data_IF_008807509987
#
_entry.id   IF_008807509987
#
_cell.length_a   1.000
_cell.length_b   1.000
_cell.length_c   1.000
_cell.angle_alpha   90.00
_cell.angle_beta   90.00
_cell.angle_gamma   90.00
#
_symmetry.space_group_name_H-M   'P 1'
#
loop_
_entity.id
_entity.type
_entity.pdbx_description
1 polymer ?
#
# COMPACT_ATOMS: atom_id res chain seq x y z
N UNK A 1 26.56 30.82 25.14
CA UNK A 1 25.10 30.11 25.61
C UNK A 1 24.74 29.15 25.03
N UNK A 2 24.00 28.04 26.43
CA UNK A 2 24.01 26.73 26.54
C UNK A 2 22.78 26.18 25.74
N UNK A 3 21.89 27.38 25.35
CA UNK A 3 20.88 26.93 24.28
C UNK A 3 21.01 26.45 23.39
N UNK A 4 21.85 26.58 22.59
CA UNK A 4 22.65 26.29 21.03
C UNK A 4 22.92 24.56 21.34
N UNK A 5 23.42 24.32 22.28
CA UNK A 5 23.97 22.70 22.65
C UNK A 5 22.42 21.99 22.61
N UNK A 6 21.58 22.66 23.59
CA UNK A 6 20.16 21.82 24.00
C UNK A 6 19.24 21.49 22.72
N UNK A 7 19.55 22.85 21.69
CA UNK A 7 18.51 22.58 20.43
C UNK A 7 19.36 21.92 19.21
N UNK A 8 20.63 21.57 19.39
CA UNK A 8 21.54 20.75 18.73
C UNK A 8 21.26 19.38 18.71
N UNK A 9 21.40 18.31 20.43
CA UNK A 9 20.84 17.59 20.95
C UNK A 9 19.27 17.27 20.41
N UNK A 10 18.41 18.40 20.68
CA UNK A 10 16.99 18.00 20.70
C UNK A 10 16.69 18.06 18.96
N UNK A 11 17.22 18.78 18.30
CA UNK A 11 17.42 18.76 16.74
C UNK A 11 17.78 17.27 15.67
N UNK A 12 18.81 16.50 16.41
CA UNK A 12 19.38 15.24 16.10
C UNK A 12 18.76 14.18 17.04
N UNK A 13 18.17 14.08 18.01
CA UNK A 13 16.83 13.31 18.52
C UNK A 13 15.87 13.31 17.54
N UNK A 14 15.11 14.26 17.18
CA UNK A 14 13.94 14.26 16.42
C UNK A 14 14.45 14.06 14.67
N UNK A 15 15.76 14.41 14.39
CA UNK A 15 16.48 14.00 13.25
C UNK A 15 16.28 12.20 13.15
N UNK A 16 17.04 11.70 14.09
CA UNK A 16 17.41 10.40 14.28
C UNK A 16 15.48 9.49 14.39
N UNK A 17 14.82 10.18 15.50
CA UNK A 17 13.40 9.71 15.40
C UNK A 17 12.88 9.33 13.34
N UNK A 18 12.87 10.53 12.93
CA UNK A 18 12.30 10.57 11.51
C UNK A 18 13.32 9.37 10.87
N UNK A 19 14.74 9.52 10.97
CA UNK A 19 15.17 8.48 10.23
C UNK A 19 14.46 7.23 10.06
N UNK A 20 14.34 6.44 11.62
CA UNK A 20 13.66 5.76 11.85
C UNK A 20 12.39 5.39 11.07
N UNK A 21 11.31 6.05 11.34
CA UNK A 21 10.11 6.11 10.80
C UNK A 21 10.27 5.90 9.50
N UNK A 22 11.17 6.48 8.84
CA UNK A 22 10.93 6.92 7.23
C UNK A 22 11.78 5.29 6.76
N UNK A 23 12.85 5.22 7.61
CA UNK A 23 13.72 3.74 7.26
C UNK A 23 12.60 2.72 7.32
N UNK A 24 11.82 2.20 8.41
CA UNK A 24 11.35 1.49 8.74
C UNK A 24 10.05 1.52 7.49
N UNK A 25 9.18 2.44 6.58
CA UNK A 25 8.29 3.03 6.19
C UNK A 25 9.09 2.13 4.89
N UNK A 26 10.30 2.59 4.51
CA UNK A 26 10.48 2.14 3.50
C UNK A 26 11.11 0.60 3.26
N UNK A 27 11.28 -0.20 4.19
CA UNK A 27 11.40 -1.41 4.27
C UNK A 27 10.38 -2.11 4.35
N UNK A 28 9.12 -2.11 5.04
CA UNK A 28 8.13 -2.39 4.68
C UNK A 28 7.51 -2.50 3.47
N UNK A 29 7.72 -1.24 2.96
CA UNK A 29 7.29 -1.31 1.26
C UNK A 29 7.80 -1.88 0.48
N UNK A 30 9.37 -1.91 0.69
CA UNK A 30 9.73 -2.88 0.28
C UNK A 30 9.80 -4.42 0.02
N UNK A 31 9.57 -4.79 1.24
CA UNK A 31 9.38 -6.18 1.51
C UNK A 31 7.80 -6.79 0.85
N UNK A 32 6.75 -6.29 1.23
CA UNK A 32 5.55 -6.02 0.82
C UNK A 32 5.50 -5.87 -0.96
N UNK A 33 6.64 -5.15 -1.46
CA UNK A 33 6.22 -5.31 -2.94
C UNK A 33 7.73 -6.60 -3.44
N UNK A 34 8.35 -7.30 -2.55
CA UNK A 34 9.12 -8.16 -3.10
C UNK A 34 7.97 -9.60 -2.59
N UNK A 35 7.37 -9.65 -1.97
CA UNK A 35 6.25 -10.87 -1.53
C UNK A 35 5.09 -10.45 -2.79
N UNK A 36 5.10 -9.74 -3.07
CA UNK A 36 3.76 -9.73 -4.32
C UNK A 36 3.87 -9.73 -5.34
N UNK A 37 5.32 -10.51 -5.64
CA UNK A 37 5.43 -11.07 -6.93
C UNK A 37 5.52 -12.50 -6.15
N UNK A 38 5.60 -13.11 -5.61
CA UNK A 38 5.44 -14.24 -5.22
C UNK A 38 3.91 -14.92 -5.41
N UNK A 39 3.32 -16.50 -6.61
CA UNK A 39 2.54 -16.67 -6.46
C UNK A 39 1.51 -17.38 -5.81
N UNK A 40 1.99 -16.81 -4.34
CA UNK A 40 1.69 -17.54 -2.99
C UNK A 40 0.46 -16.98 -2.75
N UNK A 41 -0.37 -17.60 -1.82
CA UNK A 41 -1.47 -16.84 -1.36
C UNK A 41 -1.22 -15.77 -0.26
N UNK A 42 0.35 -15.71 0.33
CA UNK A 42 0.77 -14.14 1.03
C UNK A 42 0.97 -13.16 -0.02
N UNK A 43 1.76 -13.80 -1.32
CA UNK A 43 1.50 -12.94 -2.33
C UNK A 43 0.54 -12.20 -2.59
N UNK A 44 -0.78 -12.74 -2.79
CA UNK A 44 -2.32 -12.22 -3.00
C UNK A 44 -2.19 -11.30 -2.10
N UNK A 45 -2.48 -11.82 -1.00
CA UNK A 45 -2.58 -10.97 0.64
C UNK A 45 -1.49 -9.81 0.65
N UNK A 46 -0.66 -9.79 0.24
CA UNK A 46 0.88 -8.84 0.42
C UNK A 46 0.31 -7.21 -0.88
N UNK A 47 -0.17 -8.03 -2.25
CA UNK A 47 -0.40 -7.08 -3.20
C UNK A 47 -2.07 -6.40 -2.56
N UNK A 48 -2.90 -6.96 -2.18
CA UNK A 48 -4.18 -5.75 -1.45
C UNK A 48 -3.37 -4.57 -0.15
N UNK A 49 -2.62 -5.90 0.50
CA UNK A 49 -2.35 -4.72 1.54
C UNK A 49 -0.99 -3.16 0.95
N UNK A 50 -0.28 -3.49 -0.23
CA UNK A 50 0.59 -2.79 -1.10
C UNK A 50 -0.01 -1.98 -1.39
N UNK A 51 -1.34 -2.17 -2.02
CA UNK A 51 -2.58 -1.22 -2.49
C UNK A 51 -3.21 -0.57 -1.52
N UNK A 52 -3.29 -0.96 -0.29
CA UNK A 52 -4.14 -0.32 0.81
C UNK A 52 -3.16 0.68 1.23
N UNK A 53 -1.76 0.65 1.10
CA UNK A 53 -0.74 1.32 2.07
C UNK A 53 -0.65 2.58 0.76
N UNK A 54 -0.76 1.93 0.02
CA UNK A 54 -0.41 3.14 -1.56
C UNK A 54 -1.73 4.34 -1.40
N UNK A 55 -2.64 3.82 -0.98
CA UNK A 55 -3.94 4.58 -1.54
C UNK A 55 -3.84 5.81 -0.14
N UNK A 56 -4.02 5.07 1.52
CA UNK A 56 -3.82 5.67 2.50
C UNK A 56 -2.41 6.87 2.27
N UNK A 57 -1.51 6.48 1.90
CA UNK A 57 -0.09 7.79 1.25
C UNK A 57 -0.87 8.70 0.13
N UNK A 58 -1.97 8.22 -0.69
CA UNK A 58 -2.43 9.37 -1.85
C UNK A 58 -3.58 9.73 -1.11
N UNK A 59 -4.00 9.68 0.56
CA UNK A 59 -4.95 10.38 1.21
C UNK A 59 -6.50 10.04 1.14
N UNK A 60 -6.43 8.83 0.87
CA UNK A 60 -7.55 7.92 0.73
C UNK A 60 -8.14 7.45 1.70
N UNK A 61 -9.15 7.28 2.49
CA UNK A 61 -9.85 7.08 3.98
C UNK A 61 -8.80 5.54 4.16
N UNK A 62 -8.88 5.09 5.55
CA UNK A 62 -8.25 3.46 5.56
C UNK A 62 -9.24 2.77 5.60
N UNK A 63 -9.19 1.64 5.06
CA UNK A 63 -9.93 0.57 5.05
C UNK A 63 -10.12 0.31 6.59
N UNK A 64 -11.13 -0.19 7.04
CA UNK A 64 -11.62 -0.82 8.34
C UNK A 64 -11.35 -2.15 8.25
N UNK A 65 -10.99 -2.61 9.56
CA UNK A 65 -10.79 -4.04 9.77
C UNK A 65 -11.91 -4.96 9.45
N UNK A 66 -12.59 -4.55 9.78
CA UNK A 66 -13.77 -5.29 9.72
C UNK A 66 -14.31 -5.42 8.14
N UNK A 67 -14.01 -4.42 7.42
CA UNK A 67 -14.66 -3.94 5.83
C UNK A 67 -14.06 -4.90 5.12
N UNK A 68 -14.81 -5.53 3.96
CA UNK A 68 -14.38 -6.17 3.09
C UNK A 68 -13.55 -5.41 1.96
N UNK A 69 -12.86 -6.14 0.97
CA UNK A 69 -12.02 -5.74 -0.33
C UNK A 69 -12.93 -5.21 -0.81
N UNK A 70 -14.35 -6.23 -0.92
CA UNK A 70 -15.45 -5.49 -2.23
C UNK A 70 -16.01 -3.97 -1.57
N UNK A 71 -16.49 -4.09 -0.04
CA UNK A 71 -17.11 -3.04 0.92
C UNK A 71 -16.49 -1.96 0.62
N UNK A 72 -14.82 -1.67 0.79
CA UNK A 72 -14.12 -0.68 0.63
C UNK A 72 -13.96 -0.42 -0.93
N UNK A 73 -14.02 -0.93 -1.74
CA UNK A 73 -14.58 -0.81 -3.32
C UNK A 73 -15.80 -0.19 -3.84
N UNK A 74 -16.83 -0.37 -3.34
CA UNK A 74 -17.86 0.05 -3.13
C UNK A 74 -17.51 2.04 -3.31
N UNK A 75 -16.89 2.25 -1.97
CA UNK A 75 -16.35 3.77 -1.83
C UNK A 75 -15.68 4.42 -2.76
N UNK A 76 -14.77 3.31 -3.36
CA UNK A 76 -13.78 3.78 -4.42
C UNK A 76 -13.68 3.15 -5.72
N UNK A 77 -14.92 3.55 -6.32
CA UNK A 77 -15.08 2.79 -7.90
C UNK A 77 -13.53 2.19 -8.66
N UNK A 78 -12.67 3.12 -8.88
CA UNK A 78 -11.59 2.58 -9.24
C UNK A 78 -10.79 1.19 -8.45
N UNK A 79 -11.43 0.65 -7.40
CA UNK A 79 -10.84 -0.78 -6.94
C UNK A 79 -11.78 -1.62 -7.10
N UNK A 80 -13.00 -1.87 -7.59
CA UNK A 80 -14.06 -2.82 -7.86
C UNK A 80 -13.57 -3.58 -8.33
N UNK A 81 -13.05 -3.87 -9.94
CA UNK A 81 -12.55 -5.02 -10.91
C UNK A 81 -11.37 -5.52 -10.15
N UNK A 82 -10.77 -4.77 -8.78
CA UNK A 82 -9.49 -5.15 -8.73
C UNK A 82 -10.01 -6.20 -7.04
N UNK A 83 -10.65 -5.62 -6.38
CA UNK A 83 -11.39 -6.28 -5.29
C UNK A 83 -12.12 -7.87 -5.65
N UNK A 84 -12.70 -7.44 -7.24
CA UNK A 84 -13.54 -8.38 -7.38
C UNK A 84 -12.93 -9.53 -7.78
N UNK A 85 -11.60 -9.38 -8.64
CA UNK A 85 -10.64 -10.59 -8.71
C UNK A 85 -9.76 -11.16 -7.80
N UNK A 86 -9.23 -10.32 -6.94
CA UNK A 86 -8.89 -10.47 -5.50
C UNK A 86 -9.52 -11.71 -4.36
N UNK A 87 -11.06 -11.30 -4.78
CA UNK A 87 -11.64 -11.89 -4.08
C UNK A 87 -11.85 -13.40 -4.88
N UNK A 88 -12.22 -13.55 -6.04
CA UNK A 88 -12.31 -14.68 -6.90
C UNK A 88 -10.96 -15.34 -6.62
N UNK A 89 -9.91 -14.92 -6.55
CA UNK A 89 -8.58 -15.44 -6.45
C UNK A 89 -8.22 -15.98 -5.06
N UNK A 90 -9.31 -15.52 -4.18
CA UNK A 90 -9.04 -15.95 -3.26
C UNK A 90 -9.50 -17.18 -1.83
N UNK A 91 -10.97 -17.04 -2.76
CA UNK A 91 -12.07 -17.93 -2.38
C UNK A 91 -12.23 -19.18 -3.73
N UNK A 92 -11.87 -19.57 -5.29
CA UNK A 92 -11.94 -20.12 -5.68
C UNK A 92 -10.81 -20.95 -5.82
N UNK A 93 -11.22 -22.53 -5.70
CA UNK A 93 -10.34 -23.62 -5.25
C UNK A 93 -9.89 -24.26 -6.34
N UNK A 94 -10.89 -24.16 -7.42
CA UNK A 94 -10.90 -25.05 -8.77
C UNK A 94 -10.38 -24.08 -9.74
N UNK A 95 -9.03 -24.15 -10.14
CA UNK A 95 -8.20 -23.44 -10.99
C UNK A 95 -8.23 -24.55 -12.14
N UNK A 96 -8.38 -24.42 -13.26
CA UNK A 96 -7.56 -25.21 -14.55
C UNK A 96 -6.47 -25.08 -14.51
N UNK A 97 -5.62 -25.99 -15.02
CA UNK A 97 -4.01 -25.99 -15.66
C UNK A 97 -3.23 -24.94 -16.00
N UNK A 98 -2.53 -23.59 -15.89
CA UNK A 98 -2.33 -22.19 -16.21
C UNK A 98 -3.44 -21.12 -15.83
N UNK A 99 -4.77 -21.45 -15.63
CA UNK A 99 -5.79 -20.45 -15.31
C UNK A 99 -5.62 -19.67 -14.11
N UNK A 100 -5.05 -20.34 -13.04
CA UNK A 100 -4.70 -19.42 -11.92
C UNK A 100 -3.78 -18.55 -12.43
N UNK A 101 -2.44 -18.61 -13.01
CA UNK A 101 -1.55 -17.92 -13.20
C UNK A 101 -2.00 -16.86 -14.53
N UNK A 102 -2.80 -16.64 -14.93
CA UNK A 102 -3.27 -15.88 -16.17
C UNK A 102 -4.00 -15.03 -15.08
N UNK A 103 -5.17 -15.44 -14.27
CA UNK A 103 -5.97 -14.94 -12.95
C UNK A 103 -5.19 -13.93 -12.49
N UNK A 104 -4.23 -14.13 -12.10
CA UNK A 104 -2.86 -13.44 -11.16
C UNK A 104 -2.02 -12.30 -11.55
N UNK A 105 -1.67 -13.09 -13.36
CA UNK A 105 -1.09 -11.46 -14.31
C UNK A 105 -2.23 -10.71 -14.59
N UNK A 106 -3.57 -11.02 -14.91
CA UNK A 106 -4.33 -9.96 -14.66
C UNK A 106 -4.97 -9.25 -13.40
N UNK A 107 -4.88 -9.71 -12.14
CA UNK A 107 -4.85 -9.16 -11.10
C UNK A 107 -3.67 -8.30 -10.75
N UNK A 108 -3.11 -8.45 -11.14
CA UNK A 108 -1.40 -7.48 -11.23
C UNK A 108 -1.62 -6.18 -12.05
N UNK A 109 -1.95 -6.47 -13.15
CA UNK A 109 -2.54 -5.56 -14.46
C UNK A 109 -3.53 -4.55 -13.67
N UNK A 110 -4.67 -5.32 -13.21
CA UNK A 110 -5.34 -4.31 -12.87
C UNK A 110 -5.29 -3.81 -11.40
N UNK A 111 -4.29 -4.06 -10.61
CA UNK A 111 -3.45 -3.53 -9.48
C UNK A 111 -3.09 -2.39 -10.17
N UNK A 112 -1.83 -2.18 -11.55
CA UNK A 112 -1.45 -1.22 -12.49
C UNK A 112 -2.40 0.25 -12.78
N UNK A 113 -3.38 -0.49 -13.18
CA UNK A 113 -4.54 0.54 -13.81
C UNK A 113 -5.05 0.97 -12.45
N UNK A 114 -5.54 0.68 -11.78
CA UNK A 114 -6.53 1.25 -10.04
C UNK A 114 -5.25 2.16 -9.67
N UNK A 115 -3.60 1.53 -9.57
CA UNK A 115 -2.74 2.49 -9.20
C UNK A 115 -2.55 4.24 -10.15
N UNK A 116 -2.92 3.71 -11.11
CA UNK A 116 -2.69 4.75 -12.37
C UNK A 116 -4.25 5.81 -12.07
N UNK A 117 -5.30 5.12 -11.91
CA UNK A 117 -6.36 5.94 -11.55
C UNK A 117 -6.14 6.74 -10.66
N UNK A 118 -6.06 6.17 -9.52
CA UNK A 118 -5.66 6.69 -8.23
C UNK A 118 -4.45 7.40 -7.89
N UNK A 119 -3.88 8.01 -8.95
CA UNK A 119 -2.75 8.66 -8.65
C UNK A 119 -3.07 10.10 -9.12
N UNK A 120 -3.57 11.02 -7.68
CA UNK A 120 -3.49 12.28 -8.00
C UNK A 120 -2.88 13.11 -8.65
N UNK A 121 -2.87 13.93 -9.44
CA UNK A 121 -1.79 14.52 -10.11
C UNK A 121 -1.62 15.67 -9.28
N UNK A 122 -0.10 16.25 -9.23
CA UNK A 122 0.33 17.75 -8.43
C UNK A 122 1.84 17.46 -7.37
N UNK A 123 2.52 18.29 -7.84
CA UNK A 123 3.67 18.42 -6.98
C UNK A 123 3.41 18.19 -5.45
N UNK A 124 2.45 18.74 -4.83
CA UNK A 124 2.12 19.19 -3.37
C UNK A 124 1.61 17.26 -2.85
N UNK A 125 0.68 17.05 -3.82
CA UNK A 125 0.36 15.58 -4.20
C UNK A 125 1.53 14.77 -3.79
N UNK A 126 2.54 14.81 -4.27
CA UNK A 126 3.73 13.92 -4.48
C UNK A 126 4.59 14.15 -2.98
N UNK A 127 4.77 15.27 -3.04
CA UNK A 127 5.28 16.17 -1.09
C UNK A 127 4.64 15.44 0.19
N UNK A 128 2.95 15.37 -0.27
CA UNK A 128 2.41 14.82 0.97
C UNK A 128 2.27 13.09 1.16
N UNK A 129 2.68 13.13 -0.10
CA UNK A 129 2.55 11.32 -0.16
C UNK A 129 4.09 10.60 0.39
N UNK A 130 5.09 11.48 0.53
CA UNK A 130 6.68 11.30 0.89
C UNK A 130 6.44 11.65 2.59
N UNK A 131 5.78 12.90 3.30
CA UNK A 131 5.48 13.47 4.46
C UNK A 131 4.79 12.02 5.20
N UNK A 132 3.61 12.14 4.06
CA UNK A 132 2.59 10.66 4.88
C UNK A 132 2.92 9.76 5.75
N UNK A 133 2.89 9.64 6.80
CA UNK A 133 2.97 8.49 7.70
C UNK A 133 1.85 7.38 7.67
N UNK A 134 0.90 7.84 7.53
CA UNK A 134 -0.50 7.02 7.50
C UNK A 134 -0.42 5.84 6.78
N UNK A 135 1.00 5.40 5.81
CA UNK A 135 0.64 4.01 5.28
C UNK A 135 1.54 3.12 6.22
N UNK A 136 2.04 3.10 7.26
CA UNK A 136 2.70 2.36 8.65
C UNK A 136 1.24 1.58 8.87
N UNK A 137 0.24 2.22 8.85
CA UNK A 137 -1.12 1.81 9.27
C UNK A 137 -1.19 0.21 9.22
N UNK A 138 -0.94 0.14 7.69
CA UNK A 138 -0.47 -1.77 6.83
C UNK A 138 0.40 -2.01 6.75
#
# INVERSE_FOLDING_TARGET
FPWRLALKVLGAGVALLLIGLYGYRFVRESYLRMVSRKTDPRGLRALLQLLLMKMARDGYDLKARHETALEYAQKHRELENFARQHTMLRFRSNYGEGERETAEQELREQFAGARKRLKRPGLFATLRRWVSLRGLYY
#
